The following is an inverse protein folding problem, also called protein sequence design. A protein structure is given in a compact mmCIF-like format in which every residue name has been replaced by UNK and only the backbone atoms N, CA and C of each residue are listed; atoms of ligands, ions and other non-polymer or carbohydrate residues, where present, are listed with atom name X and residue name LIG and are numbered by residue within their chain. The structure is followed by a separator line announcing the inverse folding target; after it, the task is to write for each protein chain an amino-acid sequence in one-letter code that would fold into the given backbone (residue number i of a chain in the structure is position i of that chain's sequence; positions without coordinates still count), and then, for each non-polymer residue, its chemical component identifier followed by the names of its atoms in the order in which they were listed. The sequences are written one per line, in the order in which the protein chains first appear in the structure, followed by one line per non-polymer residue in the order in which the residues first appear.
data_IF_347196999331
#
_entry.id   IF_347196999331
#
_cell.length_a   1.000
_cell.length_b   1.000
_cell.length_c   1.000
_cell.angle_alpha   90.00
_cell.angle_beta   90.00
_cell.angle_gamma   90.00
#
_symmetry.space_group_name_H-M   'P 1'
#
loop_
_entity.id
_entity.type
_entity.pdbx_description
1 polymer ?
#
# COMPACT_ATOMS: atom_id res chain seq x y z
N UNK A 1 -9.14 7.70 18.74
CA UNK A 1 -8.76 6.55 17.10
C UNK A 1 -8.04 7.06 15.83
N UNK A 2 -6.79 6.37 15.60
CA UNK A 2 -5.98 6.81 14.38
C UNK A 2 -6.83 5.97 13.18
N UNK A 3 -6.50 6.20 11.81
CA UNK A 3 -6.08 5.44 10.79
C UNK A 3 -5.30 5.55 10.04
N UNK A 4 -4.14 4.22 9.77
CA UNK A 4 -3.14 4.20 8.73
C UNK A 4 -3.49 3.70 7.72
N UNK A 5 -2.96 3.81 6.33
CA UNK A 5 -3.00 3.27 5.19
C UNK A 5 -1.67 2.76 4.80
N UNK A 6 -1.34 1.76 4.20
CA UNK A 6 -0.33 1.74 3.42
C UNK A 6 -0.20 0.95 2.64
N UNK A 7 0.34 1.24 1.48
CA UNK A 7 0.31 0.53 0.25
C UNK A 7 1.74 0.51 -0.30
N UNK A 8 1.86 -1.32 -0.16
CA UNK A 8 3.08 -1.84 -0.93
C UNK A 8 3.19 -2.26 -1.92
N UNK A 9 3.95 -1.96 -2.70
CA UNK A 9 4.41 -2.33 -4.10
C UNK A 9 5.38 -3.24 -3.83
N UNK A 10 4.61 -4.59 -4.43
CA UNK A 10 5.58 -5.67 -4.30
C UNK A 10 5.70 -6.14 -5.69
N UNK A 11 6.37 -7.32 -6.59
CA UNK A 11 6.80 -7.72 -7.56
C UNK A 11 5.47 -8.28 -8.49
N UNK A 12 4.50 -8.75 -8.02
CA UNK A 12 3.71 -9.30 -8.12
C UNK A 12 2.40 -8.38 -8.02
N UNK A 13 2.20 -8.05 -6.65
CA UNK A 13 1.26 -7.67 -5.82
C UNK A 13 1.00 -5.48 -5.87
N UNK A 14 0.06 -5.03 -5.27
CA UNK A 14 0.15 -3.49 -5.07
C UNK A 14 -1.13 -4.46 -4.13
N UNK A 15 -1.03 -3.67 -2.84
CA UNK A 15 -1.66 -3.89 -1.74
C UNK A 15 -1.94 -2.85 -0.60
N UNK A 16 -2.95 -2.51 -0.81
CA UNK A 16 -3.40 -1.77 0.13
C UNK A 16 -4.37 -2.16 1.31
N UNK A 17 -3.15 -1.74 2.87
CA UNK A 17 -3.73 -2.05 3.61
C UNK A 17 -4.52 -0.89 4.57
N UNK A 18 -5.58 -0.52 5.23
CA UNK A 18 -6.17 -0.06 6.41
C UNK A 18 -6.01 -0.22 8.08
N UNK A 19 -5.61 0.27 8.44
CA UNK A 19 -5.49 -0.16 10.21
C UNK A 19 -6.18 0.97 11.10
N UNK A 20 -7.45 0.64 12.25
CA UNK A 20 -7.24 1.48 12.90
C UNK A 20 -6.71 1.05 14.11
N UNK A 21 -6.36 2.54 14.92
CA UNK A 21 -5.15 2.14 16.08
C UNK A 21 -6.19 2.97 16.87
N UNK A 22 -6.84 2.11 18.09
CA UNK A 22 -7.38 2.75 19.45
C UNK A 22 -6.80 3.06 20.59
N UNK A 23 -5.23 3.07 20.96
CA UNK A 23 -4.52 3.50 21.90
C UNK A 23 -4.05 4.50 21.87
N UNK A 24 -4.33 5.13 23.11
CA UNK A 24 -3.49 6.24 22.99
C UNK A 24 -2.25 6.42 22.93
N UNK A 25 -1.76 7.70 22.35
CA UNK A 25 -0.25 7.43 21.81
C UNK A 25 1.20 7.55 22.38
N UNK A 26 0.95 7.50 23.81
CA UNK A 26 1.94 7.55 24.63
C UNK A 26 2.06 6.01 25.12
N UNK A 27 1.28 5.07 24.81
CA UNK A 27 1.10 3.78 25.22
C UNK A 27 1.51 3.07 24.36
N UNK A 28 2.54 1.91 24.12
CA UNK A 28 2.85 0.92 23.62
C UNK A 28 1.46 0.13 22.84
N UNK A 29 1.63 -0.15 21.52
CA UNK A 29 0.58 -0.81 20.95
C UNK A 29 0.53 -2.03 21.04
N UNK A 30 -0.35 -2.97 21.10
CA UNK A 30 -0.83 -4.05 21.53
C UNK A 30 -1.43 -5.08 20.49
N UNK A 31 -1.46 -5.85 20.08
CA UNK A 31 -2.12 -6.48 18.60
C UNK A 31 -3.90 -6.41 18.97
N UNK A 32 -4.17 -5.82 19.87
CA UNK A 32 -5.55 -5.67 20.28
C UNK A 32 -6.42 -4.57 20.22
N UNK A 33 -5.04 -3.22 20.02
CA UNK A 33 -5.35 -2.02 19.35
C UNK A 33 -4.95 -1.55 18.35
N UNK A 34 -5.24 -2.87 17.36
CA UNK A 34 -5.29 -2.67 15.75
C UNK A 34 -5.88 -3.66 15.06
N UNK A 35 -7.11 -2.30 14.29
CA UNK A 35 -7.96 -3.73 13.73
C UNK A 35 -7.33 -3.26 12.05
N UNK A 36 -7.73 -4.42 11.09
CA UNK A 36 -7.63 -4.19 10.02
C UNK A 36 -9.20 -3.64 9.09
N UNK A 37 -8.85 -2.61 8.76
CA UNK A 37 -10.55 -2.25 7.94
C UNK A 37 -10.61 -3.03 6.72
N UNK A 38 -8.91 -3.05 6.13
CA UNK A 38 -9.51 -3.17 4.76
C UNK A 38 -7.80 -3.52 4.71
N UNK A 39 -7.81 -5.05 3.66
CA UNK A 39 -6.84 -5.37 3.16
C UNK A 39 -6.96 -5.82 1.52
N UNK A 40 -6.58 -5.19 1.05
CA UNK A 40 -7.41 -4.87 -0.99
C UNK A 40 -5.77 -5.24 -1.54
N UNK A 41 -6.09 -6.55 -2.30
CA UNK A 41 -4.72 -6.66 -2.88
C UNK A 41 -5.03 -6.91 -4.42
N UNK A 42 -4.19 -6.33 -5.06
CA UNK A 42 -4.16 -6.09 -6.80
C UNK A 42 -3.09 -6.82 -7.45
N UNK A 43 -3.32 -7.46 -8.27
CA UNK A 43 -2.29 -8.71 -9.38
C UNK A 43 -2.00 -8.02 -10.30
N UNK A 44 -0.84 -6.97 -9.88
CA UNK A 44 -0.38 -5.65 -10.86
C UNK A 44 0.57 -6.67 -11.71
N UNK A 45 1.32 -7.08 -11.38
CA UNK A 45 2.14 -8.30 -12.75
C UNK A 45 3.55 -7.39 -12.65
N UNK A 46 4.12 -6.64 -12.23
CA UNK A 46 4.99 -5.89 -12.41
C UNK A 46 6.27 -6.25 -12.71
N UNK A 47 7.14 -7.18 -12.26
CA UNK A 47 8.11 -8.51 -12.44
C UNK A 47 8.03 -8.34 -13.98
N UNK A 48 6.86 -8.93 -14.57
CA UNK A 48 7.09 -9.06 -16.03
C UNK A 48 6.96 -7.67 -16.83
N UNK A 49 7.32 -6.05 -16.08
CA UNK A 49 7.52 -5.39 -16.60
C UNK A 49 8.91 -4.45 -16.69
N UNK A 50 9.60 -5.84 -15.98
CA UNK A 50 11.19 -5.04 -15.85
C UNK A 50 12.20 -5.63 -17.02
N UNK A 51 12.74 -4.62 -17.55
CA UNK A 51 13.51 -4.96 -18.84
C UNK A 51 15.25 -4.27 -18.47
N UNK A 52 15.88 -5.02 -18.39
CA UNK A 52 17.72 -4.58 -18.26
C UNK A 52 17.99 -3.77 -16.86
N UNK A 53 16.75 -4.43 -16.20
CA UNK A 53 17.01 -3.91 -14.64
C UNK A 53 16.31 -2.27 -14.42
N UNK A 54 15.44 -2.31 -14.98
CA UNK A 54 14.47 -1.22 -14.95
C UNK A 54 13.35 -1.74 -15.61
N UNK A 55 12.21 -1.06 -14.69
CA UNK A 55 10.98 -1.05 -14.85
C UNK A 55 10.57 -0.68 -16.26
N UNK A 56 9.30 -0.88 -17.12
CA UNK A 56 9.09 -0.41 -18.44
C UNK A 56 8.14 0.76 -18.56
N UNK A 57 7.92 1.13 -19.10
CA UNK A 57 6.97 3.14 -19.20
C UNK A 57 5.45 2.10 -19.06
N UNK A 58 5.58 0.73 -19.58
CA UNK A 58 4.04 -0.10 -19.33
C UNK A 58 4.00 -0.35 -17.86
N UNK A 59 4.95 -0.72 -17.27
CA UNK A 59 4.83 -0.88 -15.74
C UNK A 59 4.71 0.24 -15.10
N UNK A 60 5.23 1.34 -15.64
CA UNK A 60 5.51 2.64 -14.34
C UNK A 60 3.44 2.71 -14.46
N UNK A 61 3.13 2.98 -15.82
CA UNK A 61 1.72 3.05 -15.95
C UNK A 61 0.80 2.47 -15.16
N UNK A 62 0.52 1.14 -15.41
CA UNK A 62 0.13 0.53 -14.23
C UNK A 62 0.37 0.42 -13.13
N UNK A 63 1.60 0.64 -12.39
CA UNK A 63 1.73 0.51 -10.90
C UNK A 63 1.18 1.98 -10.67
N UNK A 64 0.77 3.06 -11.08
CA UNK A 64 0.35 4.61 -11.28
C UNK A 64 -1.15 4.30 -10.69
N UNK A 65 -1.86 3.50 -12.08
CA UNK A 65 -3.12 3.08 -12.27
C UNK A 65 -3.50 2.86 -10.66
N UNK A 66 -2.77 1.91 -10.80
CA UNK A 66 -3.13 0.87 -9.64
C UNK A 66 -2.90 1.82 -7.84
N UNK A 67 -2.04 2.21 -7.91
CA UNK A 67 -1.96 3.28 -6.98
C UNK A 67 -2.93 4.26 -6.40
N UNK A 68 -3.20 4.98 -7.78
CA UNK A 68 -4.70 5.62 -7.71
C UNK A 68 -5.79 5.52 -7.44
N UNK A 69 -5.98 4.29 -7.98
CA UNK A 69 -7.27 3.08 -7.52
C UNK A 69 -7.29 2.93 -5.82
N UNK A 70 -6.19 2.63 -5.40
CA UNK A 70 -5.50 2.30 -3.93
C UNK A 70 -6.25 3.75 -3.37
N UNK A 71 -5.70 4.50 -3.58
CA UNK A 71 -5.67 6.35 -2.67
C UNK A 71 -7.28 6.16 -3.00
N UNK A 72 -8.05 6.32 -3.90
CA UNK A 72 -9.32 6.61 -4.06
C UNK A 72 -10.01 5.25 -2.68
N UNK A 73 -9.72 4.42 -2.57
CA UNK A 73 -9.98 3.77 -1.68
C UNK A 73 -9.96 4.16 -0.52
N UNK A 74 -9.03 4.55 -0.39
CA UNK A 74 -8.07 5.02 1.15
C UNK A 74 -9.15 6.16 1.60
N UNK A 75 -9.94 6.62 0.62
CA UNK A 75 -10.35 8.29 0.76
C UNK A 75 -11.77 7.75 1.13
N UNK A 76 -12.23 6.36 1.33
CA UNK A 76 -13.64 6.49 1.99
C UNK A 76 -13.02 6.64 3.58
N UNK A 77 -11.74 5.67 4.04
CA UNK A 77 -11.86 5.48 5.21
C UNK A 77 -11.47 6.81 6.61
N UNK A 78 -11.09 7.70 5.51
CA UNK A 78 -10.30 9.43 6.11
C UNK A 78 -9.21 8.94 6.99
N UNK A 79 -8.17 8.38 6.58
CA UNK A 79 -6.99 7.70 6.93
C UNK A 79 -6.06 9.53 7.53
N UNK A 80 -5.65 9.37 8.76
CA UNK A 80 -4.35 10.37 9.20
C UNK A 80 -3.34 10.15 8.19
N UNK A 81 -2.89 9.34 7.63
CA UNK A 81 -1.69 9.09 7.06
C UNK A 81 -1.63 7.59 6.11
N UNK A 82 -1.16 8.37 5.20
CA UNK A 82 -1.19 7.28 4.24
C UNK A 82 0.40 7.30 3.69
N UNK A 83 1.09 5.70 3.63
CA UNK A 83 2.49 5.10 3.50
C UNK A 83 2.51 5.00 2.17
N UNK A 84 3.32 4.87 0.99
CA UNK A 84 3.75 4.09 0.06
C UNK A 84 5.19 3.60 0.17
N UNK A 85 5.25 2.23 0.06
CA UNK A 85 6.48 1.29 0.52
C UNK A 85 6.91 0.41 -1.18
N UNK A 86 7.87 0.32 -1.71
CA UNK A 86 8.22 -0.51 -2.72
C UNK A 86 9.58 -1.38 -2.44
N UNK A 87 9.26 -2.63 -2.73
CA UNK A 87 9.94 -3.43 -2.84
C UNK A 87 11.23 -3.38 -3.95
N UNK A 88 11.34 -5.04 -3.83
CA UNK A 88 12.62 -5.18 -4.68
C UNK A 88 12.56 -4.66 -6.26
N UNK A 89 11.28 -5.29 -6.65
CA UNK A 89 11.27 -4.68 -8.02
C UNK A 89 11.51 -3.17 -8.24
N UNK A 90 11.21 -2.19 -7.54
CA UNK A 90 11.81 -0.59 -7.92
C UNK A 90 12.34 -0.31 -7.37
N UNK A 91 13.74 -1.07 -6.84
CA UNK A 91 14.77 -0.37 -6.37
C UNK A 91 16.23 -0.90 -7.34
N UNK A 92 15.58 -0.96 -8.34
CA UNK A 92 17.42 -0.92 -9.42
C UNK A 92 17.30 0.27 -10.09
#
# INVERSE_FOLDING_TARGET
MSRYGIIDLGSNTIRLCIYEVSCAAHEPLRKKDIDTLLNYKVMAGLASHVEKGAMTEEGVKRAIKTINAHLRRASHFNCDRIDIFATAVLRN
#
